data_IF_923779746843
#
_entry.id   IF_923779746843
#
_cell.length_a   1.000
_cell.length_b   1.000
_cell.length_c   1.000
_cell.angle_alpha   90.00
_cell.angle_beta   90.00
_cell.angle_gamma   90.00
#
_symmetry.space_group_name_H-M   'P 1'
#
loop_
_entity.id
_entity.type
_entity.pdbx_description
1 polymer ?
#
# COMPACT_ATOMS: atom_id res chain seq x y z
N UNK A 1 -13.14 0.06 24.06
CA UNK A 1 -12.87 1.49 23.93
C UNK A 1 -11.76 1.98 22.75
N UNK A 2 -11.57 2.55 22.19
CA UNK A 2 -10.93 3.35 21.56
C UNK A 2 -10.03 4.47 21.81
N UNK A 3 -8.62 4.51 22.38
CA UNK A 3 -7.74 5.36 22.35
C UNK A 3 -7.05 6.24 22.10
N UNK A 4 -6.19 7.41 22.62
CA UNK A 4 -5.76 8.08 21.46
C UNK A 4 -4.42 7.81 20.97
N UNK A 5 -3.68 6.74 21.81
CA UNK A 5 -2.68 5.39 21.32
C UNK A 5 -3.15 5.18 20.26
N UNK A 6 -4.55 4.51 20.20
CA UNK A 6 -4.75 4.17 19.06
C UNK A 6 -5.31 4.42 17.76
N UNK A 7 -5.61 5.61 18.15
CA UNK A 7 -5.85 6.27 16.63
C UNK A 7 -4.18 7.13 16.13
N UNK A 8 -3.31 7.37 16.95
CA UNK A 8 -2.11 7.04 16.51
C UNK A 8 -1.28 6.70 16.03
N UNK A 9 -1.74 5.34 16.39
CA UNK A 9 -1.30 3.79 15.41
C UNK A 9 -1.59 4.05 14.43
N UNK A 10 -2.88 4.16 13.82
CA UNK A 10 -3.99 4.23 12.55
C UNK A 10 -3.13 5.43 11.96
N UNK A 11 -3.05 6.37 12.35
CA UNK A 11 -1.84 7.70 11.75
C UNK A 11 -1.03 7.24 11.38
N UNK A 12 0.09 6.24 11.80
CA UNK A 12 1.65 6.31 11.57
C UNK A 12 1.44 5.36 10.25
N UNK A 13 0.58 3.97 10.59
CA UNK A 13 0.05 2.94 9.79
C UNK A 13 0.07 3.32 8.32
N UNK A 14 -1.06 4.36 8.26
CA UNK A 14 -1.68 4.96 6.86
C UNK A 14 -0.72 6.09 6.15
N UNK A 15 -0.09 7.04 7.48
CA UNK A 15 1.22 7.52 6.54
C UNK A 15 2.18 7.24 5.78
N UNK A 16 2.33 5.88 6.54
CA UNK A 16 3.65 4.83 6.29
C UNK A 16 3.08 4.46 4.95
N UNK A 17 2.00 4.19 4.62
CA UNK A 17 1.57 3.27 3.05
C UNK A 17 1.12 4.56 2.14
N UNK A 18 1.12 5.18 2.80
CA UNK A 18 0.62 6.65 1.63
C UNK A 18 2.12 7.56 1.25
N UNK A 19 2.70 7.67 2.08
CA UNK A 19 3.81 7.93 1.63
C UNK A 19 4.70 7.35 0.88
N UNK A 20 4.96 5.98 0.84
CA UNK A 20 5.59 5.00 -0.04
C UNK A 20 4.95 5.17 -1.10
N UNK A 21 3.70 5.34 -1.68
CA UNK A 21 2.86 5.45 -2.71
C UNK A 21 3.42 6.14 -3.21
N UNK A 22 3.27 7.71 -2.50
CA UNK A 22 3.98 8.78 -2.68
C UNK A 22 5.35 9.27 -3.32
N UNK A 23 6.16 8.58 -2.42
CA UNK A 23 7.93 8.52 -3.15
C UNK A 23 7.52 7.88 -4.05
N UNK A 24 7.27 6.01 -4.26
CA UNK A 24 7.51 5.38 -5.88
C UNK A 24 6.84 6.26 -7.11
N UNK A 25 5.43 6.87 -7.12
CA UNK A 25 5.22 8.20 -7.83
C UNK A 25 5.94 8.56 -8.48
N UNK A 26 6.49 9.34 -7.31
CA UNK A 26 7.71 10.39 -7.88
C UNK A 26 8.67 10.00 -8.43
N UNK A 27 9.43 8.84 -7.54
CA UNK A 27 10.47 7.92 -8.61
C UNK A 27 10.35 7.59 -9.55
N UNK A 28 9.46 6.88 -9.85
CA UNK A 28 8.16 6.82 -11.70
C UNK A 28 8.32 7.59 -12.45
N UNK A 29 8.24 8.72 -11.97
CA UNK A 29 7.63 9.91 -12.65
C UNK A 29 6.00 9.48 -13.15
N UNK A 30 5.19 8.96 -12.48
CA UNK A 30 4.29 8.81 -12.34
C UNK A 30 3.03 9.86 -11.25
N UNK A 31 1.69 9.94 -12.33
CA UNK A 31 1.12 10.53 -11.30
C UNK A 31 0.17 10.07 -10.57
N UNK A 32 -0.37 10.21 -9.13
CA UNK A 32 -1.54 9.08 -8.88
C UNK A 32 -2.68 8.51 -9.49
N UNK A 33 -2.89 9.27 -10.29
CA UNK A 33 -4.35 9.05 -11.61
C UNK A 33 -3.67 7.89 -12.64
N UNK A 34 -2.59 7.86 -12.71
CA UNK A 34 -1.90 7.07 -13.41
C UNK A 34 -2.05 5.39 -12.62
N UNK A 35 -2.64 5.14 -11.62
CA UNK A 35 -2.64 4.27 -10.82
C UNK A 35 -3.95 3.32 -11.50
N UNK A 36 -3.73 2.13 -11.92
CA UNK A 36 -5.18 1.66 -12.33
C UNK A 36 -5.46 0.45 -12.07
N UNK A 37 -4.91 -0.09 -11.00
CA UNK A 37 -5.36 -1.17 -9.33
C UNK A 37 -4.37 -1.13 -9.00
N UNK A 38 -5.19 -1.08 -7.20
CA UNK A 38 -4.70 -1.17 -6.11
C UNK A 38 -4.92 -3.06 -5.62
N UNK A 39 -3.82 -3.28 -5.39
CA UNK A 39 -3.77 -4.79 -4.69
C UNK A 39 -3.57 -4.94 -3.43
N UNK A 40 -4.35 -4.93 -2.33
CA UNK A 40 -4.10 -5.27 -1.01
C UNK A 40 -3.95 -6.45 -0.66
N UNK A 41 -2.93 -7.05 0.10
CA UNK A 41 -2.67 -8.35 0.71
C UNK A 41 -2.29 -8.21 2.29
N UNK A 42 -1.76 -9.31 2.49
CA UNK A 42 -1.60 -9.68 4.17
C UNK A 42 -3.24 -9.69 5.28
N UNK A 43 -2.91 -9.46 6.38
CA UNK A 43 -3.77 -9.86 7.23
C UNK A 43 -4.69 -8.96 7.57
N UNK A 44 -3.53 -7.33 6.82
CA UNK A 44 -4.39 -5.86 6.83
C UNK A 44 -5.64 -6.03 5.80
N UNK A 45 -5.39 -6.66 4.57
CA UNK A 45 -6.27 -7.12 3.64
C UNK A 45 -7.13 -7.80 3.75
N UNK A 46 -7.89 -8.89 5.06
CA UNK A 46 -8.57 -9.70 4.85
C UNK A 46 -9.73 -8.60 6.13
N UNK A 47 -9.24 -7.34 7.00
CA UNK A 47 -10.33 -6.90 7.34
C UNK A 47 -10.71 -5.30 6.96
N UNK A 48 -10.00 -5.03 6.62
CA UNK A 48 -9.90 -3.55 6.12
C UNK A 48 -10.89 -3.03 5.13
N UNK A 49 -12.23 -1.88 5.35
CA UNK A 49 -12.62 -1.75 4.11
C UNK A 49 -12.15 -0.62 3.53
N UNK A 50 -12.32 -1.40 2.13
CA UNK A 50 -11.20 -0.61 1.26
C UNK A 50 -12.13 1.04 1.12
N UNK A 51 -13.21 1.54 1.30
CA UNK A 51 -13.63 2.47 0.88
C UNK A 51 -13.28 3.88 1.92
N UNK A 52 -12.93 3.16 3.45
CA UNK A 52 -12.55 3.58 4.57
C UNK A 52 -11.38 3.82 4.80
N UNK A 53 -10.60 2.75 4.46
CA UNK A 53 -8.94 3.05 3.65
C UNK A 53 -8.83 3.94 3.38
N UNK A 54 -9.51 4.71 2.14
CA UNK A 54 -9.22 5.69 0.89
C UNK A 54 -9.75 6.88 1.82
N UNK A 55 -11.09 6.86 2.99
CA UNK A 55 -11.11 7.85 3.53
C UNK A 55 -10.21 8.27 4.75
N UNK A 56 -9.43 7.86 5.11
CA UNK A 56 -8.71 7.78 5.92
C UNK A 56 -7.36 8.30 5.40
N UNK A 57 -7.47 8.57 4.18
CA UNK A 57 -6.30 8.56 3.80
C UNK A 57 -5.14 7.70 3.18
N UNK A 58 -5.37 6.48 3.25
CA UNK A 58 -4.40 5.46 2.94
C UNK A 58 -3.61 5.05 1.61
N UNK A 59 -4.43 5.50 0.72
CA UNK A 59 -4.24 5.45 -0.88
C UNK A 59 -4.93 6.24 -1.37
N UNK A 60 -4.29 6.63 -3.06
CA UNK A 60 -4.87 7.83 -3.26
C UNK A 60 -6.60 7.34 -3.78
N UNK A 61 -6.83 8.25 -4.33
CA UNK A 61 -8.39 8.13 -4.71
C UNK A 61 -8.37 7.99 -6.30
N UNK A 62 -8.03 6.84 -5.97
CA UNK A 62 -9.02 5.13 -6.99
C UNK A 62 -10.23 4.78 -7.22
N UNK A 63 -10.62 4.82 -8.18
CA UNK A 63 -11.83 4.22 -7.69
C UNK A 63 -12.05 3.07 -7.30
N UNK A 64 -13.25 2.58 -6.47
CA UNK A 64 -13.13 1.44 -5.60
C UNK A 64 -13.18 -0.12 -6.26
N UNK A 65 -13.71 0.31 -7.28
CA UNK A 65 -13.74 -1.34 -7.92
C UNK A 65 -12.56 -1.52 -8.76
N UNK A 66 -11.68 -0.42 -8.63
CA UNK A 66 -9.91 -1.27 -8.50
C UNK A 66 -8.98 -1.75 -7.83
N UNK A 67 -9.82 -1.21 -6.95
CA UNK A 67 -9.19 -2.09 -5.38
C UNK A 67 -9.65 -3.24 -5.01
N UNK A 68 -8.64 -4.31 -5.04
CA UNK A 68 -9.08 -5.53 -4.54
C UNK A 68 -8.01 -6.02 -3.25
N UNK A 69 -8.92 -6.97 -2.57
CA UNK A 69 -8.09 -7.70 -1.33
C UNK A 69 -7.85 -9.13 -2.51
N UNK A 70 -6.72 -9.37 -2.17
CA UNK A 70 -5.99 -11.05 -2.57
C UNK A 70 -5.92 -11.57 -0.77
N UNK A 71 -5.68 -11.13 -0.08
CA UNK A 71 -5.71 -11.64 1.38
C UNK A 71 -4.12 -12.32 1.23
N UNK A 72 -3.62 -13.39 1.99
CA UNK A 72 -2.26 -13.63 2.11
C UNK A 72 -1.62 -14.19 1.01
N UNK A 73 -1.41 -13.22 0.32
CA UNK A 73 -0.77 -13.70 -1.55
C UNK A 73 0.92 -14.73 -0.57
N UNK A 74 1.24 -13.81 -0.16
CA UNK A 74 2.37 -14.56 0.11
C UNK A 74 2.32 -16.15 0.55
N UNK A 75 1.42 -16.17 1.36
CA UNK A 75 0.98 -17.86 2.08
C UNK A 75 0.29 -18.59 0.24
N UNK A 76 -0.33 -17.99 0.04
CA UNK A 76 -0.96 -18.74 -1.55
C UNK A 76 0.00 -18.68 -3.03
N UNK A 77 1.29 -18.00 -2.69
CA UNK A 77 2.16 -17.79 -3.36
C UNK A 77 3.21 -19.13 -3.01
N UNK A 78 3.72 -18.73 -1.73
CA UNK A 78 4.14 -20.21 -1.13
C UNK A 78 3.45 -21.65 -1.80
N UNK A 79 1.99 -21.84 -1.77
CA UNK A 79 1.48 -23.28 -1.99
C UNK A 79 1.35 -23.14 -3.51
N UNK A 80 1.74 -22.55 -3.93
CA UNK A 80 1.95 -22.34 -5.61
C UNK A 80 2.75 -22.76 -6.04
N UNK A 81 4.08 -22.36 -5.39
CA UNK A 81 5.44 -22.29 -5.64
C UNK A 81 6.04 -23.52 -5.24
N UNK A 82 5.06 -24.63 -4.10
CA UNK A 82 5.18 -25.70 -3.70
C UNK A 82 5.02 -27.20 -4.64
N UNK A 83 4.23 -26.99 -5.26
CA UNK A 83 3.23 -27.60 -5.95
C UNK A 83 4.03 -27.75 -7.48
N UNK A 84 4.36 -26.36 -8.30
CA UNK A 84 4.93 -25.90 -9.58
C UNK A 84 5.85 -25.50 -9.47
N UNK A 85 6.82 -26.17 -10.64
CA UNK A 85 8.41 -25.88 -10.54
C UNK A 85 8.34 -24.69 -11.58
N UNK A 86 7.60 -24.70 -12.24
CA UNK A 86 7.05 -23.18 -13.15
C UNK A 86 6.81 -22.04 -12.58
N UNK A 87 5.55 -22.03 -12.00
CA UNK A 87 5.61 -21.04 -10.65
C UNK A 87 7.03 -20.42 -10.01
N UNK A 88 7.54 -21.85 -9.18
CA UNK A 88 8.81 -21.42 -8.83
C UNK A 88 9.54 -20.62 -9.53
N UNK A 89 10.11 -21.41 -10.64
CA UNK A 89 11.02 -20.85 -11.48
C UNK A 89 10.50 -18.90 -11.75
N UNK A 90 9.13 -18.94 -11.74
CA UNK A 90 8.67 -17.87 -12.38
C UNK A 90 9.00 -16.79 -11.03
N UNK A 91 8.77 -17.32 -9.90
CA UNK A 91 8.93 -16.32 -8.61
C UNK A 91 10.56 -16.00 -8.72
N UNK A 92 11.22 -17.00 -8.73
CA UNK A 92 12.70 -16.65 -9.16
C UNK A 92 13.49 -15.45 -10.05
N UNK A 93 12.84 -15.60 -11.21
CA UNK A 93 13.16 -14.78 -12.53
C UNK A 93 12.13 -13.32 -12.49
N UNK A 94 10.90 -13.28 -11.57
CA UNK A 94 10.21 -11.92 -10.72
C UNK A 94 11.33 -11.32 -10.02
N UNK A 95 12.02 -12.13 -8.98
CA UNK A 95 12.73 -11.34 -7.56
C UNK A 95 13.84 -10.48 -8.67
N UNK A 96 14.38 -10.82 -9.04
CA UNK A 96 15.83 -10.70 -10.08
C UNK A 96 15.35 -9.15 -10.76
N UNK A 97 13.96 -9.04 -11.09
CA UNK A 97 13.71 -7.38 -11.51
C UNK A 97 13.00 -6.82 -10.81
N UNK A 98 12.64 -7.24 -9.42
CA UNK A 98 12.19 -6.46 -8.62
C UNK A 98 13.61 -5.32 -7.93
N UNK A 99 13.68 -3.96 -7.74
CA UNK A 99 14.02 -2.80 -7.49
C UNK A 99 13.88 -2.57 -6.00
N UNK A 100 14.83 -2.71 -4.93
CA UNK A 100 14.71 -2.12 -3.43
C UNK A 100 14.50 -0.78 -3.08
N UNK A 101 13.78 0.37 -3.17
CA UNK A 101 13.52 1.77 -3.08
C UNK A 101 13.79 2.23 -1.13
N UNK A 102 15.05 2.40 -0.74
CA UNK A 102 15.02 3.05 0.57
C UNK A 102 14.20 4.03 0.47
N UNK A 103 12.78 4.05 0.84
CA UNK A 103 11.89 5.39 0.75
C UNK A 103 12.55 6.02 1.60
N UNK A 104 13.01 5.87 2.86
CA UNK A 104 13.84 7.21 3.91
C UNK A 104 14.74 7.35 3.61
N UNK A 105 15.36 7.64 2.53
CA UNK A 105 16.52 8.16 2.00
C UNK A 105 15.72 9.43 0.80
N UNK A 106 14.38 8.99 0.65
CA UNK A 106 13.92 9.64 -0.65
C UNK A 106 14.16 11.45 -0.09
N UNK A 107 14.48 12.19 -1.08
CA UNK A 107 14.28 14.15 -0.87
C UNK A 107 13.22 14.25 -0.47
N UNK A 108 13.30 15.26 0.48
CA UNK A 108 11.74 15.45 1.26
C UNK A 108 10.85 14.41 1.75
N UNK A 109 11.35 13.07 1.87
CA UNK A 109 10.04 11.96 2.88
C UNK A 109 10.08 12.50 3.77
N UNK A 110 10.79 13.29 5.43
CA UNK A 110 10.03 13.57 5.98
C UNK A 110 8.72 14.53 6.10
N UNK A 111 8.86 15.26 4.78
CA UNK A 111 7.73 16.34 4.68
C UNK A 111 6.59 15.61 3.61
N UNK A 112 6.47 14.74 3.37
CA UNK A 112 5.62 14.13 2.69
C UNK A 112 5.10 12.88 3.60
N UNK A 113 5.76 12.18 4.46
CA UNK A 113 5.49 11.62 5.85
C UNK A 113 4.44 12.54 6.96
N UNK A 114 4.66 13.56 6.93
CA UNK A 114 3.97 14.65 8.06
C UNK A 114 2.81 15.21 7.14
N UNK A 115 2.89 15.34 5.76
CA UNK A 115 1.74 15.26 5.04
C UNK A 115 0.75 14.62 5.13
N UNK A 116 0.95 13.24 4.87
CA UNK A 116 0.17 11.96 4.96
C UNK A 116 -0.03 11.71 6.12
N UNK A 117 0.22 12.37 7.43
CA UNK A 117 0.36 12.32 8.74
C UNK A 117 -1.49 12.07 9.35
N UNK A 118 -1.66 13.57 8.86
CA UNK A 118 -3.43 13.71 9.69
C UNK A 118 -4.53 13.09 9.14
N UNK A 119 -5.61 12.84 9.26
CA UNK A 119 -6.66 12.69 8.31
C UNK A 119 -7.08 13.76 7.56
N UNK A 120 -7.44 13.04 6.13
CA UNK A 120 -7.90 14.13 4.94
C UNK A 120 -8.87 15.09 5.63
N UNK A 121 -9.59 16.28 5.31
CA UNK A 121 -10.76 17.07 6.02
C UNK A 121 -11.79 16.93 4.96
N UNK A 122 -11.49 16.25 3.31
CA UNK A 122 -12.23 16.58 2.53
C UNK A 122 -12.98 15.67 2.08
N UNK A 123 -13.45 13.83 2.88
CA UNK A 123 -13.94 13.13 2.04
C UNK A 123 -16.12 13.07 2.79
N UNK A 124 -16.02 14.03 3.45
CA UNK A 124 -17.24 14.71 3.94
C UNK A 124 -17.91 15.06 3.25
N UNK A 125 -17.67 15.62 1.58
CA UNK A 125 -18.54 16.29 0.59
C UNK A 125 -19.14 15.67 -0.30
#
# INVERSE_FOLDING_TARGET
MVTQPDVRAIQLVKATIATGIDVLCRYLNLKKEDLKRVFLAGAFGNYVDPQSARIIGMYPNVPLRNVRFIGNAAGIGAKLALISREVRREAEELSKKIEFIPISSFPNFQEIFLSNLNFPRKFLS
#
